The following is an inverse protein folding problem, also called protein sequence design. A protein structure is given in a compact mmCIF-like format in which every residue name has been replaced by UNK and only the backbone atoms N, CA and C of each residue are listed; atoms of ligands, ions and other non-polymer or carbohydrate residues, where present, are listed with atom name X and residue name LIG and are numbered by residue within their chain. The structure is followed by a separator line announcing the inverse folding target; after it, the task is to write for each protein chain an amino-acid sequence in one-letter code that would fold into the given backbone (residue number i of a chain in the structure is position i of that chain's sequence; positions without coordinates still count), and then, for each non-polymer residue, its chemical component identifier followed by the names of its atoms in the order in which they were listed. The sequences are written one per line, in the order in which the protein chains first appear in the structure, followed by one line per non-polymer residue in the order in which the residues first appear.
data_IF_713975279190
#
_entry.id   IF_713975279190
#
_cell.length_a   1.000
_cell.length_b   1.000
_cell.length_c   1.000
_cell.angle_alpha   90.00
_cell.angle_beta   90.00
_cell.angle_gamma   90.00
#
_symmetry.space_group_name_H-M   'P 1'
#
loop_
_entity.id
_entity.type
_entity.pdbx_description
1 polymer ?
#
# COMPACT_ATOMS: atom_id res chain seq x y z
N UNK A 1 4.46 10.18 22.46
CA UNK A 1 4.70 10.61 21.13
C UNK A 1 5.86 12.22 21.14
N UNK A 2 7.14 11.51 21.88
CA UNK A 2 8.49 12.63 21.54
C UNK A 2 9.18 12.08 20.24
N UNK A 3 8.36 11.07 19.90
CA UNK A 3 9.90 10.12 18.77
C UNK A 3 10.01 10.45 17.35
N UNK A 4 8.69 10.93 17.40
CA UNK A 4 8.29 11.39 15.87
C UNK A 4 8.38 12.39 15.20
N UNK A 5 8.74 13.34 16.14
CA UNK A 5 9.59 14.87 15.99
C UNK A 5 10.60 14.82 15.83
N UNK A 6 11.51 14.18 16.07
CA UNK A 6 12.86 14.08 16.37
C UNK A 6 13.21 13.10 15.03
N UNK A 7 12.42 12.20 14.10
CA UNK A 7 13.13 11.70 13.14
C UNK A 7 12.68 12.58 11.66
N UNK A 8 11.20 13.15 11.98
CA UNK A 8 11.44 14.17 10.39
C UNK A 8 11.90 15.78 10.79
N UNK A 9 12.34 16.19 11.81
CA UNK A 9 13.39 17.45 12.43
C UNK A 9 14.73 16.60 11.48
N UNK A 10 14.95 15.61 11.62
CA UNK A 10 16.42 15.50 11.35
C UNK A 10 16.38 15.21 9.69
N UNK A 11 15.35 14.70 9.14
CA UNK A 11 15.24 14.61 7.66
C UNK A 11 15.00 16.06 6.56
N UNK A 12 14.57 17.05 7.66
CA UNK A 12 14.25 17.87 7.43
C UNK A 12 15.50 18.94 7.24
N UNK A 13 16.48 18.82 7.92
CA UNK A 13 17.65 19.61 7.73
C UNK A 13 18.35 18.86 7.20
N UNK A 14 18.26 17.49 6.34
CA UNK A 14 19.17 17.38 5.66
C UNK A 14 19.02 17.50 4.46
N UNK A 15 17.42 17.82 3.89
CA UNK A 15 16.67 18.05 2.48
C UNK A 15 17.07 19.29 2.57
N UNK A 16 16.46 20.52 3.39
CA UNK A 16 16.79 22.03 3.77
C UNK A 16 17.76 22.23 3.96
N UNK A 17 19.61 21.21 3.84
CA UNK A 17 20.63 21.46 3.82
C UNK A 17 21.42 21.12 1.96
N UNK A 18 20.37 20.60 1.60
CA UNK A 18 20.59 20.01 0.15
C UNK A 18 20.33 20.62 -0.91
N UNK A 19 19.38 21.25 -0.43
CA UNK A 19 18.06 22.13 -2.02
C UNK A 19 17.92 23.47 -1.51
N UNK A 20 18.63 24.04 0.15
CA UNK A 20 18.25 25.51 0.44
C UNK A 20 16.56 25.92 0.62
N UNK A 21 15.77 25.09 0.31
CA UNK A 21 14.54 25.30 0.76
C UNK A 21 14.57 24.97 2.71
N UNK A 22 13.35 26.51 2.83
CA UNK A 22 13.43 26.81 3.79
C UNK A 22 12.91 25.44 5.20
N UNK A 23 13.17 25.14 6.05
CA UNK A 23 13.14 24.02 7.27
C UNK A 23 11.13 23.86 7.23
N UNK A 24 10.99 25.41 7.49
CA UNK A 24 9.37 25.00 7.59
C UNK A 24 9.05 24.27 6.51
N UNK A 25 8.97 24.71 5.20
CA UNK A 25 8.72 24.27 4.10
C UNK A 25 8.63 22.57 4.04
N UNK A 26 9.80 22.21 4.35
CA UNK A 26 10.65 20.85 3.74
C UNK A 26 9.66 20.28 5.15
N UNK A 27 9.37 20.90 6.44
CA UNK A 27 8.49 19.87 7.18
C UNK A 27 7.01 19.81 6.94
N UNK A 28 6.46 20.63 6.05
CA UNK A 28 5.08 20.48 5.71
C UNK A 28 5.51 19.07 4.43
N UNK A 29 6.34 18.63 3.63
CA UNK A 29 6.57 17.81 2.77
C UNK A 29 6.31 16.59 3.53
N UNK A 30 6.57 16.51 4.35
CA UNK A 30 6.94 15.03 5.37
C UNK A 30 5.55 14.56 5.91
N UNK A 31 4.55 14.26 5.21
CA UNK A 31 3.64 13.65 5.27
C UNK A 31 3.53 12.20 5.07
N UNK A 32 3.30 11.68 6.24
CA UNK A 32 3.14 9.95 6.43
C UNK A 32 1.61 9.81 5.68
N UNK A 33 1.46 9.06 5.35
CA UNK A 33 -0.29 7.84 4.78
C UNK A 33 -0.77 8.03 6.09
N UNK A 34 -1.67 8.96 6.18
CA UNK A 34 -2.83 8.36 7.86
C UNK A 34 -3.43 7.28 7.40
N UNK A 35 -3.66 6.33 6.27
CA UNK A 35 -4.41 4.99 6.12
C UNK A 35 -3.88 3.88 6.67
N UNK A 36 -2.55 3.98 6.36
CA UNK A 36 -1.49 3.46 6.67
C UNK A 36 -1.22 3.07 8.03
N UNK A 37 -0.98 4.10 8.57
CA UNK A 37 -0.99 4.09 10.22
C UNK A 37 -2.16 3.81 10.84
N UNK A 38 -3.37 4.20 10.50
CA UNK A 38 -4.22 3.43 11.19
C UNK A 38 -4.66 1.85 10.69
N UNK A 39 -4.35 1.41 9.59
CA UNK A 39 -3.75 0.07 9.60
C UNK A 39 -2.98 -0.48 10.38
N UNK A 40 -1.95 0.20 10.82
CA UNK A 40 -0.64 -0.29 11.69
C UNK A 40 -1.03 -0.36 13.06
N UNK A 41 -2.24 0.40 13.61
CA UNK A 41 -2.87 0.65 14.97
C UNK A 41 -3.71 -0.39 14.96
N UNK A 42 -4.59 -0.53 14.37
CA UNK A 42 -5.57 -1.78 14.16
C UNK A 42 -4.89 -3.46 14.13
N UNK A 43 -3.75 -3.29 13.55
CA UNK A 43 -2.96 -4.25 13.15
C UNK A 43 -2.46 -5.11 14.85
N UNK A 44 -1.97 -3.39 15.63
CA UNK A 44 -1.52 -3.67 16.71
C UNK A 44 -2.24 -4.25 17.94
N UNK A 45 -3.83 -3.76 17.80
CA UNK A 45 -4.49 -3.80 18.70
C UNK A 45 -5.56 -5.41 18.45
N UNK A 46 -5.13 -5.75 17.28
CA UNK A 46 -5.58 -6.93 16.85
C UNK A 46 -4.38 -8.35 17.16
N UNK A 47 -3.30 -7.89 17.97
CA UNK A 47 -1.66 -8.56 18.16
C UNK A 47 -0.82 -8.90 16.94
N UNK A 48 -0.96 -8.23 15.79
CA UNK A 48 -0.20 -8.24 14.96
C UNK A 48 0.96 -7.49 14.99
N UNK A 49 1.59 -7.30 16.04
CA UNK A 49 2.72 -5.90 16.45
C UNK A 49 3.75 -6.32 15.24
N UNK A 50 4.22 -7.23 14.81
CA UNK A 50 5.57 -7.27 13.64
C UNK A 50 5.15 -6.20 12.71
N UNK A 51 3.99 -6.79 11.96
CA UNK A 51 3.57 -6.23 10.99
C UNK A 51 3.13 -4.56 10.98
N UNK A 52 2.44 -4.57 12.12
CA UNK A 52 2.29 -2.81 12.66
C UNK A 52 3.18 -2.33 12.43
N UNK A 53 4.55 -3.25 13.31
CA UNK A 53 5.82 -2.21 13.23
C UNK A 53 6.77 -1.69 11.48
N UNK A 54 6.41 -3.11 11.10
CA UNK A 54 7.17 -2.80 9.59
C UNK A 54 6.14 -1.87 8.44
N UNK A 55 4.82 -1.58 9.13
CA UNK A 55 4.00 -0.82 8.32
C UNK A 55 4.27 0.58 8.55
N UNK A 56 4.43 1.02 9.92
CA UNK A 56 4.96 2.21 10.66
C UNK A 56 6.36 2.95 9.43
N UNK A 57 7.37 1.39 9.78
CA UNK A 57 9.00 1.22 8.79
C UNK A 57 8.54 2.13 7.78
N UNK A 58 7.86 1.40 6.86
CA UNK A 58 7.90 1.67 5.91
C UNK A 58 7.09 3.00 4.83
N UNK A 59 5.92 3.27 5.76
CA UNK A 59 5.43 4.29 5.99
C UNK A 59 5.93 6.11 6.13
N UNK A 60 6.96 5.63 6.89
CA UNK A 60 7.60 6.98 7.76
C UNK A 60 8.75 6.79 6.21
N UNK A 61 9.48 5.97 5.85
CA UNK A 61 10.64 5.73 5.07
C UNK A 61 10.12 6.24 3.27
N UNK A 62 9.03 5.80 3.19
CA UNK A 62 7.64 6.65 1.79
C UNK A 62 7.57 8.03 2.39
N UNK A 63 7.15 8.11 3.09
CA UNK A 63 6.64 9.84 3.30
C UNK A 63 8.17 10.69 3.24
N UNK A 64 9.62 10.12 3.86
CA UNK A 64 10.92 10.65 3.90
C UNK A 64 11.15 10.61 2.48
N UNK A 65 11.38 9.88 1.93
CA UNK A 65 11.59 9.51 0.21
C UNK A 65 11.21 10.52 -0.90
N UNK A 66 9.45 10.44 -0.65
CA UNK A 66 8.50 11.21 -1.31
C UNK A 66 8.88 13.00 -0.92
N UNK A 67 9.45 13.74 0.49
CA UNK A 67 9.41 14.86 0.88
C UNK A 67 11.32 14.89 -0.07
N UNK A 68 11.94 14.15 -0.09
CA UNK A 68 12.72 14.44 -1.31
C UNK A 68 12.49 14.77 -2.94
N UNK A 69 12.05 14.18 -3.07
CA UNK A 69 11.20 14.19 -4.77
C UNK A 69 10.17 15.42 -5.31
N UNK A 70 9.36 16.09 -3.67
CA UNK A 70 8.71 17.14 -3.92
C UNK A 70 9.56 17.87 -3.42
N UNK A 71 10.40 18.22 -2.68
CA UNK A 71 11.45 19.01 -2.61
C UNK A 71 12.30 19.11 -3.53
N UNK A 72 12.21 18.50 -4.63
CA UNK A 72 13.40 18.57 -6.27
C UNK A 72 12.02 19.46 -6.80
N UNK A 73 10.72 19.18 -6.89
CA UNK A 73 9.75 19.21 -7.77
C UNK A 73 9.39 21.43 -7.13
N UNK A 74 9.86 21.56 -6.17
CA UNK A 74 10.01 22.77 -5.54
C UNK A 74 10.53 23.61 -6.43
N UNK A 75 11.69 23.41 -6.76
CA UNK A 75 12.99 24.10 -7.06
C UNK A 75 13.06 23.95 -8.78
N UNK A 76 12.35 22.55 -9.20
CA UNK A 76 12.30 22.81 -10.46
C UNK A 76 11.25 23.79 -10.93
N UNK A 77 10.25 24.19 -10.34
CA UNK A 77 9.24 25.17 -10.44
C UNK A 77 9.90 26.69 -10.13
N UNK A 78 10.89 26.87 -9.43
CA UNK A 78 11.23 28.25 -8.98
C UNK A 78 12.70 28.00 -10.18
N UNK A 79 13.16 27.54 -10.34
CA UNK A 79 14.81 27.52 -11.38
C UNK A 79 14.85 26.83 -12.79
N UNK A 80 13.66 26.30 -13.69
CA UNK A 80 13.75 25.51 -14.43
C UNK A 80 14.04 26.56 -15.63
N UNK A 81 13.28 27.95 -15.63
CA UNK A 81 13.71 28.64 -17.04
C UNK A 81 15.03 29.23 -16.84
N UNK A 82 15.28 29.77 -15.50
CA UNK A 82 16.42 30.80 -14.50
C UNK A 82 17.78 30.13 -14.27
N UNK A 83 17.77 29.09 -13.94
CA UNK A 83 18.62 28.18 -13.61
C UNK A 83 19.16 26.91 -13.79
N UNK A 84 18.62 26.20 -15.31
CA UNK A 84 18.81 24.56 -15.18
C UNK A 84 20.11 23.80 -14.91
N UNK A 85 20.98 24.55 -14.63
CA UNK A 85 22.14 23.85 -14.30
C UNK A 85 21.96 23.74 -12.45
N UNK A 86 21.30 24.86 -12.00
CA UNK A 86 20.70 24.21 -10.28
C UNK A 86 19.88 23.37 -10.64
N UNK A 87 18.77 23.11 -11.67
CA UNK A 87 17.44 22.27 -11.50
C UNK A 87 18.47 20.89 -11.46
N UNK A 88 19.60 20.68 -12.58
CA UNK A 88 19.88 19.22 -12.96
C UNK A 88 20.77 19.25 -11.16
N UNK A 89 21.63 19.74 -10.74
CA UNK A 89 22.32 19.73 -9.67
C UNK A 89 21.44 19.02 -8.27
N UNK A 90 20.51 20.35 -7.91
CA UNK A 90 19.55 19.50 -7.39
C UNK A 90 18.62 18.14 -7.31
N UNK A 91 18.41 17.93 -8.56
CA UNK A 91 17.51 16.60 -9.20
C UNK A 91 18.48 15.56 -8.36
N UNK A 92 19.93 15.63 -8.99
CA UNK A 92 20.58 14.49 -8.23
C UNK A 92 20.82 14.39 -6.93
N UNK A 93 21.20 15.51 -5.94
CA UNK A 93 21.00 15.50 -4.89
C UNK A 93 19.60 15.01 -4.15
N UNK A 94 18.47 15.28 -4.72
CA UNK A 94 17.21 14.90 -3.91
C UNK A 94 16.77 13.19 -4.65
N UNK A 95 17.58 12.74 -5.44
CA UNK A 95 17.36 11.17 -6.31
C UNK A 95 18.28 10.43 -5.11
N UNK A 96 19.81 10.74 -4.91
CA UNK A 96 20.26 10.51 -4.26
C UNK A 96 20.16 9.94 -2.82
N UNK A 97 19.32 11.29 -2.29
CA UNK A 97 19.03 11.26 -0.85
C UNK A 97 17.84 10.37 -0.83
N UNK A 98 16.36 10.01 -1.88
CA UNK A 98 15.46 9.64 -1.50
C UNK A 98 15.87 8.11 -1.68
N UNK A 99 16.92 7.86 -2.58
CA UNK A 99 17.51 6.73 -2.73
C UNK A 99 18.23 5.65 -1.51
N UNK A 100 18.89 7.00 -0.84
CA UNK A 100 19.53 6.80 0.36
C UNK A 100 18.62 6.33 1.42
N UNK A 101 17.25 7.25 1.42
CA UNK A 101 16.05 6.44 2.53
C UNK A 101 16.06 5.21 2.42
N UNK A 102 15.65 4.58 1.32
CA UNK A 102 14.95 3.51 0.69
C UNK A 102 15.85 2.36 1.07
N UNK A 103 17.11 2.24 0.43
CA UNK A 103 17.98 1.68 1.08
C UNK A 103 18.38 1.38 2.45
N UNK A 104 18.50 2.66 3.23
CA UNK A 104 18.36 2.18 4.65
C UNK A 104 17.11 1.50 5.46
N UNK A 105 16.15 1.72 4.60
CA UNK A 105 14.78 1.01 5.15
C UNK A 105 14.48 -0.53 4.41
N UNK A 106 15.27 -0.71 3.77
CA UNK A 106 15.95 -2.35 2.99
C UNK A 106 15.37 -2.65 1.46
N UNK A 107 15.25 -1.71 0.73
CA UNK A 107 14.69 -1.70 -0.68
C UNK A 107 15.40 -1.12 -1.37
N UNK A 108 17.05 -1.82 -1.37
CA UNK A 108 17.80 -1.67 -2.17
C UNK A 108 17.72 -2.35 -3.59
N UNK A 109 16.98 -3.37 -3.75
CA UNK A 109 16.85 -3.88 -5.09
C UNK A 109 15.49 -3.01 -5.64
N UNK A 110 15.72 -3.07 -6.60
CA UNK A 110 14.71 -2.41 -7.86
C UNK A 110 13.38 -3.40 -8.05
N UNK A 111 13.53 -4.48 -7.49
CA UNK A 111 12.28 -5.32 -7.58
C UNK A 111 11.29 -5.88 -6.34
N UNK A 112 11.89 -4.76 -5.49
CA UNK A 112 11.30 -4.68 -4.01
C UNK A 112 10.32 -3.20 -3.96
N UNK A 113 9.43 -3.52 -4.27
CA UNK A 113 7.93 -2.13 -3.92
C UNK A 113 7.82 -2.16 -2.38
N UNK A 114 7.51 -1.20 -2.18
CA UNK A 114 7.43 -0.57 -0.25
C UNK A 114 5.79 -0.80 -0.30
N UNK A 115 5.49 -0.24 -1.55
CA UNK A 115 3.38 -0.95 -1.49
C UNK A 115 3.23 -2.04 -1.49
N UNK A 116 4.31 -3.22 -1.75
CA UNK A 116 3.66 -4.35 -1.80
C UNK A 116 3.42 -4.78 -0.04
N UNK A 117 4.82 -4.35 0.82
CA UNK A 117 4.68 -4.38 2.31
C UNK A 117 3.37 -3.88 2.76
N UNK A 118 3.15 -3.00 2.40
CA UNK A 118 1.52 -2.16 2.32
C UNK A 118 0.63 -3.20 2.41
N UNK A 119 0.21 -3.89 1.35
CA UNK A 119 -0.84 -5.02 0.72
C UNK A 119 -0.62 -6.35 1.71
N UNK A 120 0.63 -6.85 1.88
CA UNK A 120 1.20 -8.00 2.82
C UNK A 120 -0.14 -7.30 4.20
N UNK A 121 0.34 -6.26 4.38
CA UNK A 121 -0.51 -5.85 5.88
C UNK A 121 -1.89 -5.67 6.08
N UNK A 122 -2.35 -5.57 4.94
CA UNK A 122 -3.64 -5.26 4.77
C UNK A 122 -4.27 -6.90 4.27
N UNK A 123 -3.88 -8.15 3.89
CA UNK A 123 -3.76 -9.01 3.70
C UNK A 123 -4.02 -9.57 5.07
N UNK A 124 -2.77 -9.51 6.32
CA UNK A 124 -2.91 -10.01 7.29
C UNK A 124 -4.11 -9.11 7.95
N UNK A 125 -4.62 -8.17 7.85
CA UNK A 125 -5.75 -7.75 8.26
C UNK A 125 -7.18 -8.32 8.29
N UNK A 126 -7.08 -8.49 6.95
CA UNK A 126 -7.98 -9.39 6.36
C UNK A 126 -8.55 -10.77 6.82
N UNK A 127 -7.10 -11.51 6.45
CA UNK A 127 -7.15 -13.04 7.41
C UNK A 127 -7.38 -12.92 8.97
N UNK A 128 -6.97 -11.82 9.47
CA UNK A 128 -7.53 -11.96 10.90
C UNK A 128 -8.79 -11.06 11.08
N UNK A 129 -9.31 -10.54 10.35
CA UNK A 129 -10.98 -10.24 10.75
C UNK A 129 -11.74 -11.29 10.09
N UNK A 130 -11.34 -12.07 9.38
CA UNK A 130 -12.04 -13.39 8.76
C UNK A 130 -12.07 -14.62 10.06
N UNK A 131 -11.37 -14.13 11.31
CA UNK A 131 -11.14 -15.37 12.03
C UNK A 131 -11.62 -14.75 13.61
N UNK A 132 -12.33 -13.70 13.40
CA UNK A 132 -13.42 -13.29 14.16
C UNK A 132 -14.35 -12.98 13.89
N UNK A 133 -15.51 -12.86 14.82
CA UNK A 133 -16.87 -12.30 14.67
C UNK A 133 -17.04 -11.43 14.12
N UNK A 134 -16.65 -9.83 15.00
CA UNK A 134 -16.59 -8.54 14.93
C UNK A 134 -14.92 -8.15 14.48
N UNK A 135 -14.94 -8.56 13.15
CA UNK A 135 -13.13 -8.30 12.13
C UNK A 135 -13.55 -7.19 11.40
N UNK A 136 -14.55 -6.27 12.09
CA UNK A 136 -15.09 -4.99 10.57
C UNK A 136 -13.99 -3.48 11.11
N UNK A 137 -13.66 -2.91 11.66
CA UNK A 137 -12.41 -2.79 12.04
C UNK A 137 -11.25 -2.48 11.52
N UNK A 138 -10.48 -4.02 11.78
CA UNK A 138 -10.00 -4.48 10.42
C UNK A 138 -9.81 -4.06 9.18
N UNK A 139 -10.88 -5.05 9.17
CA UNK A 139 -11.73 -4.80 7.37
C UNK A 139 -11.88 -3.66 6.61
N UNK A 140 -12.38 -2.14 7.80
CA UNK A 140 -12.09 -1.00 6.95
C UNK A 140 -10.58 0.01 7.02
N UNK A 141 -9.60 -0.98 8.30
CA UNK A 141 -8.34 -0.36 7.85
C UNK A 141 -7.65 -0.57 6.47
N UNK A 142 -7.96 -2.12 6.39
CA UNK A 142 -7.59 -2.70 5.34
C UNK A 142 -8.14 -2.38 4.19
N UNK A 143 -9.46 -1.69 4.25
CA UNK A 143 -9.49 -1.44 2.79
C UNK A 143 -9.20 -0.20 2.47
N UNK A 144 -8.89 0.41 3.61
CA UNK A 144 -8.29 2.42 3.63
C UNK A 144 -6.93 2.33 2.04
N UNK A 145 -6.41 0.86 2.26
CA UNK A 145 -5.03 1.12 1.25
C UNK A 145 -5.40 0.56 -0.15
N UNK A 146 -6.63 0.41 -0.77
CA UNK A 146 -7.27 -0.39 -1.81
C UNK A 146 -7.82 1.05 -2.26
N UNK A 147 -6.66 2.17 -2.63
CA UNK A 147 -6.76 3.61 -3.63
C UNK A 147 -6.19 3.86 -4.16
N UNK A 148 -5.66 2.58 -5.12
CA UNK A 148 -4.90 2.96 -5.98
C UNK A 148 -5.67 2.19 -7.38
N UNK A 149 -5.67 2.21 -8.59
CA UNK A 149 -5.48 1.43 -9.87
C UNK A 149 -5.77 0.08 -9.83
N UNK A 150 -6.74 -0.84 -9.93
CA UNK A 150 -6.72 -2.14 -9.83
C UNK A 150 -5.74 -2.96 -10.82
N UNK A 151 -5.19 -2.58 -11.51
CA UNK A 151 -4.28 -2.93 -12.32
C UNK A 151 -2.98 -2.48 -11.71
N UNK A 152 -2.72 -1.67 -11.39
CA UNK A 152 -1.33 -1.20 -10.51
C UNK A 152 -1.43 -2.15 -9.13
N UNK A 153 -2.42 -2.19 -8.55
CA UNK A 153 -2.80 -3.32 -7.38
C UNK A 153 -2.09 -4.62 -7.75
N UNK A 154 -2.65 -5.18 -8.61
CA UNK A 154 -1.78 -6.02 -9.48
C UNK A 154 -0.68 -6.62 -10.03
N UNK A 155 -0.09 -5.51 -10.12
CA UNK A 155 1.47 -5.55 -9.89
C UNK A 155 1.97 -5.14 -8.76
N UNK A 156 1.62 -4.52 -8.14
CA UNK A 156 2.39 -4.59 -6.37
C UNK A 156 2.26 -6.01 -5.57
N UNK A 157 0.58 -6.55 -5.92
CA UNK A 157 0.40 -7.95 -5.04
C UNK A 157 1.86 -8.62 -5.29
N UNK A 158 1.81 -9.04 -6.81
CA UNK A 158 2.71 -9.93 -7.08
C UNK A 158 4.39 -9.42 -7.05
N UNK A 159 4.77 -8.36 -6.42
CA UNK A 159 6.07 -8.21 -5.76
C UNK A 159 6.38 -8.88 -4.59
N UNK A 160 7.78 -8.72 -4.46
CA UNK A 160 7.75 -9.80 -2.88
C UNK A 160 8.52 -9.01 -2.12
N UNK A 161 7.90 -7.66 -2.25
CA UNK A 161 8.76 -6.43 -0.98
C UNK A 161 10.06 -7.18 -0.25
N UNK A 162 10.74 -5.92 0.23
CA UNK A 162 11.51 -6.73 1.33
C UNK A 162 11.64 -7.82 2.59
N UNK A 163 10.34 -7.93 3.00
CA UNK A 163 10.05 -9.52 3.57
C UNK A 163 8.72 -10.14 2.53
N UNK A 164 9.62 -11.09 1.91
CA UNK A 164 8.28 -12.09 1.17
C UNK A 164 7.21 -12.60 1.90
N UNK A 165 6.16 -12.38 1.68
CA UNK A 165 5.53 -12.99 2.30
C UNK A 165 4.27 -14.47 1.24
N UNK A 166 3.69 -15.16 2.06
CA UNK A 166 3.18 -16.34 1.43
C UNK A 166 1.98 -15.97 1.57
N UNK A 167 1.04 -15.47 0.13
CA UNK A 167 -0.22 -15.34 0.54
C UNK A 167 -1.44 -16.55 0.36
N UNK A 168 -0.84 -17.63 0.29
CA UNK A 168 -0.85 -19.18 -0.31
C UNK A 168 -2.15 -20.30 0.79
N UNK A 169 -1.74 -19.26 1.84
CA UNK A 169 -2.45 -19.79 3.22
C UNK A 169 -3.90 -19.38 3.36
N UNK A 170 -4.50 -18.43 2.48
CA UNK A 170 -5.94 -17.87 2.43
C UNK A 170 -6.81 -18.73 2.07
N UNK A 171 -6.52 -20.42 1.47
CA UNK A 171 -7.26 -21.04 0.95
C UNK A 171 -7.92 -21.79 2.41
N UNK A 172 -6.55 -22.19 3.38
CA UNK A 172 -6.94 -22.84 4.15
C UNK A 172 -7.71 -22.20 5.88
N UNK A 173 -7.86 -20.81 5.38
CA UNK A 173 -7.94 -19.94 6.42
C UNK A 173 -10.08 -20.35 7.00
N UNK A 174 -10.28 -20.76 8.08
CA UNK A 174 -11.62 -21.12 8.74
C UNK A 174 -12.08 -19.83 10.08
N UNK A 175 -12.76 -19.91 10.17
CA UNK A 175 -13.41 -19.13 10.91
C UNK A 175 -15.27 -19.14 11.07
N UNK A 176 -15.14 -18.14 11.85
CA UNK A 176 -17.17 -18.12 12.51
C UNK A 176 -17.41 -17.51 11.03
N UNK A 177 -18.51 -18.46 11.07
CA UNK A 177 -19.77 -18.39 10.14
C UNK A 177 -20.43 -16.75 9.61
N UNK A 178 -20.02 -15.86 10.56
CA UNK A 178 -20.93 -14.23 10.42
C UNK A 178 -20.46 -13.67 8.88
N UNK A 179 -21.12 -13.24 8.30
CA UNK A 179 -21.03 -12.78 7.12
C UNK A 179 -20.16 -11.43 6.77
N UNK A 180 -19.47 -10.95 8.23
CA UNK A 180 -18.33 -10.42 8.15
C UNK A 180 -17.16 -10.82 7.73
N UNK A 181 -16.84 -11.95 8.57
CA UNK A 181 -16.06 -12.87 8.93
C UNK A 181 -15.78 -13.90 7.49
N UNK A 182 -17.36 -13.86 6.86
CA UNK A 182 -17.11 -14.84 5.71
C UNK A 182 -16.42 -13.84 4.71
N UNK A 183 -17.09 -12.42 4.51
CA UNK A 183 -16.93 -11.35 3.35
C UNK A 183 -15.19 -11.45 3.27
N UNK A 184 -14.36 -11.17 4.91
CA UNK A 184 -13.08 -11.06 4.75
C UNK A 184 -12.23 -12.17 4.54
N UNK A 185 -12.68 -13.56 4.55
CA UNK A 185 -12.04 -14.39 4.21
C UNK A 185 -11.84 -14.72 3.07
N UNK A 186 -13.14 -13.88 2.16
CA UNK A 186 -13.26 -14.13 0.41
C UNK A 186 -11.79 -13.18 -0.18
N UNK A 187 -12.22 -11.89 0.76
CA UNK A 187 -11.01 -10.91 0.21
C UNK A 187 -9.77 -11.42 0.04
N UNK A 188 -9.37 -12.09 1.00
CA UNK A 188 -8.25 -12.47 1.40
C UNK A 188 -7.42 -13.46 0.26
N UNK A 189 -8.69 -14.30 -0.17
CA UNK A 189 -8.73 -15.61 -0.43
C UNK A 189 -8.17 -15.06 -2.27
N UNK A 190 -8.84 -13.54 -2.52
CA UNK A 190 -8.97 -12.98 -3.52
C UNK A 190 -7.89 -12.33 -3.91
N UNK A 191 -7.09 -11.94 -3.22
CA UNK A 191 -5.71 -11.48 -2.94
C UNK A 191 -4.72 -12.69 -3.43
N UNK A 192 -4.70 -13.82 -2.57
CA UNK A 192 -3.93 -14.40 -2.34
C UNK A 192 -3.94 -15.26 -4.04
N UNK A 193 -5.07 -15.46 -4.86
CA UNK A 193 -4.84 -16.09 -6.20
C UNK A 193 -4.45 -14.62 -7.22
N UNK A 194 -4.69 -13.46 -7.01
CA UNK A 194 -4.03 -12.68 -7.50
C UNK A 194 -2.60 -12.16 -7.40
N UNK A 195 -2.01 -12.68 -6.26
CA UNK A 195 -0.48 -12.57 -6.04
C UNK A 195 0.22 -14.16 -6.65
N UNK A 196 -0.55 -14.61 -6.92
CA UNK A 196 -0.10 -16.63 -7.26
C UNK A 196 -0.75 -16.34 -9.19
N UNK A 197 -0.67 -15.86 -9.85
CA UNK A 197 -1.19 -15.15 -11.20
C UNK A 197 0.48 -14.91 -11.56
N UNK A 198 0.78 -15.44 -12.91
CA UNK A 198 2.17 -15.30 -13.37
C UNK A 198 2.64 -14.19 -13.65
N UNK A 199 4.14 -13.84 -13.81
CA UNK A 199 4.52 -12.26 -14.17
C UNK A 199 4.81 -12.57 -15.68
N UNK A 200 4.32 -12.07 -16.79
CA UNK A 200 5.12 -12.09 -18.39
C UNK A 200 4.13 -11.82 -19.70
N UNK A 201 2.89 -11.68 -19.37
CA UNK A 201 1.91 -11.50 -20.39
C UNK A 201 1.34 -10.48 -19.89
N UNK A 202 0.90 -9.21 -20.75
CA UNK A 202 -0.66 -8.46 -20.29
C UNK A 202 -1.50 -9.09 -20.00
N UNK A 203 -1.86 -10.01 -20.32
CA UNK A 203 -3.58 -10.60 -20.41
C UNK A 203 -3.25 -11.07 -18.92
N UNK A 204 -2.15 -11.60 -18.06
CA UNK A 204 -1.78 -12.12 -16.50
C UNK A 204 -2.21 -10.87 -15.57
N UNK A 205 -2.27 -9.31 -16.27
CA UNK A 205 -2.05 -8.40 -15.45
C UNK A 205 -3.78 -8.25 -15.10
N UNK A 206 -4.83 -8.09 -16.06
CA UNK A 206 -6.20 -8.07 -15.86
C UNK A 206 -7.21 -9.35 -15.27
N UNK A 207 -6.35 -10.49 -15.61
CA UNK A 207 -6.92 -11.22 -14.17
C UNK A 207 -6.29 -11.14 -13.11
N UNK A 208 -5.23 -10.93 -12.58
CA UNK A 208 -4.80 -10.44 -11.40
C UNK A 208 -6.31 -9.25 -10.54
N UNK A 209 -5.79 -8.18 -12.02
CA UNK A 209 -6.62 -6.85 -11.31
C UNK A 209 -7.74 -7.47 -11.18
N UNK A 210 -8.61 -8.60 -11.41
CA UNK A 210 -9.95 -8.90 -11.65
C UNK A 210 -9.82 -9.00 -10.31
N UNK A 211 -9.49 -10.32 -9.87
CA UNK A 211 -9.49 -10.95 -8.32
C UNK A 211 -9.25 -10.00 -7.39
N UNK A 212 -7.98 -8.08 -7.60
CA UNK A 212 -8.35 -7.40 -6.71
C UNK A 212 -9.46 -6.93 -6.95
N UNK A 213 -10.19 -6.23 -7.92
CA UNK A 213 -11.68 -6.40 -7.77
C UNK A 213 -12.42 -6.70 -6.77
N UNK A 214 -12.41 -8.33 -6.83
CA UNK A 214 -12.76 -9.51 -5.50
C UNK A 214 -12.86 -8.53 -3.94
N UNK A 215 -11.18 -8.73 -4.22
CA UNK A 215 -10.95 -8.76 -2.93
C UNK A 215 -11.08 -6.99 -2.12
N UNK A 216 -11.61 -5.90 -2.82
CA UNK A 216 -12.37 -4.82 -2.86
C UNK A 216 -13.18 -4.80 -2.98
N UNK A 217 -13.88 -5.44 -3.35
CA UNK A 217 -15.66 -5.85 -3.35
C UNK A 217 -16.08 -6.65 -2.23
N UNK A 218 -15.75 -8.07 -1.59
CA UNK A 218 -15.71 -8.32 -0.49
C UNK A 218 -15.01 -7.50 0.92
N UNK A 219 -13.97 -7.49 0.84
CA UNK A 219 -13.03 -5.93 1.61
C UNK A 219 -14.22 -5.01 2.38
N UNK A 220 -15.09 -4.40 1.12
CA UNK A 220 -16.04 -3.33 1.58
C UNK A 220 -17.00 -3.93 2.31
N UNK A 221 -17.78 -5.21 1.59
CA UNK A 221 -18.56 -6.57 2.84
C UNK A 221 -18.39 -6.18 4.09
N UNK A 222 -16.86 -6.72 4.28
CA UNK A 222 -16.72 -7.08 5.40
C UNK A 222 -16.52 -5.83 6.29
N UNK A 223 -16.34 -4.64 5.96
CA UNK A 223 -16.03 -3.39 6.67
C UNK A 223 -17.50 -3.31 6.73
N UNK A 224 -18.75 -3.41 6.39
CA UNK A 224 -19.82 -2.89 6.44
C UNK A 224 -20.40 -1.94 5.38
N UNK A 225 -20.26 -1.78 4.17
CA UNK A 225 -20.39 -1.32 3.52
C UNK A 225 -21.34 -2.07 2.41
N UNK A 226 -21.72 -0.98 1.51
CA UNK A 226 -21.69 -1.67 0.22
C UNK A 226 -20.76 -1.97 -0.83
N UNK A 227 -20.94 -3.21 -2.06
CA UNK A 227 -19.55 -3.57 -2.27
C UNK A 227 -19.47 -2.21 -3.02
N UNK A 228 -17.48 -2.30 -3.18
CA UNK A 228 -16.72 -1.38 -4.08
C UNK A 228 -17.32 0.32 -3.17
N UNK A 229 -17.81 0.51 -1.74
CA UNK A 229 -18.07 1.82 -1.84
C UNK A 229 -16.77 2.90 -1.40
N UNK A 230 -16.91 3.88 -2.23
CA UNK A 230 -15.72 4.80 -2.21
C UNK A 230 -14.18 4.63 -3.08
N UNK A 231 -14.65 3.06 -3.76
CA UNK A 231 -13.65 2.71 -4.41
C UNK A 231 -13.97 2.89 -6.25
N UNK A 232 -13.44 4.18 -6.32
CA UNK A 232 -14.15 4.63 -7.96
C UNK A 232 -13.14 3.96 -9.25
N UNK A 233 -11.76 3.79 -8.95
CA UNK A 233 -10.86 3.00 -9.51
C UNK A 233 -11.57 1.78 -10.20
N UNK A 234 -11.59 0.79 -8.75
CA UNK A 234 -12.11 0.09 -8.74
C UNK A 234 -13.46 -0.48 -9.55
N UNK A 235 -14.31 0.74 -9.34
CA UNK A 235 -15.91 0.86 -9.88
C UNK A 235 -15.53 1.05 -11.25
N UNK A 236 -14.76 1.92 -11.89
CA UNK A 236 -14.23 2.19 -13.33
C UNK A 236 -13.96 1.09 -13.84
N UNK A 237 -12.87 0.13 -13.46
CA UNK A 237 -12.30 -0.83 -13.72
C UNK A 237 -13.49 -2.24 -14.08
N UNK A 238 -14.73 -2.27 -13.15
CA UNK A 238 -15.51 -3.36 -12.86
C UNK A 238 -16.44 -3.21 -13.82
N UNK A 239 -17.21 -1.39 -13.77
CA UNK A 239 -17.73 -0.99 -15.20
C UNK A 239 -17.64 -1.39 -16.36
N UNK A 240 -16.03 -1.43 -16.80
CA UNK A 240 -15.79 -1.21 -18.21
C UNK A 240 -14.70 -2.62 -18.37
N UNK A 241 -14.17 -3.18 -17.78
CA UNK A 241 -13.84 -4.81 -17.62
C UNK A 241 -14.32 -6.07 -17.30
N UNK A 242 -15.32 -5.78 -16.92
CA UNK A 242 -15.83 -7.16 -15.80
C UNK A 242 -17.27 -6.95 -16.78
N UNK A 243 -17.84 -7.86 -16.84
CA UNK A 243 -19.38 -8.13 -16.97
C UNK A 243 -20.14 -8.92 -16.56
N UNK A 244 -20.65 -7.90 -15.33
CA UNK A 244 -21.87 -7.87 -14.14
C UNK A 244 -21.08 -8.60 -12.94
N UNK A 245 -22.30 -8.73 -12.32
CA UNK A 245 -21.78 -9.15 -10.60
C UNK A 245 -21.28 -9.83 -10.48
N UNK A 246 -19.75 -9.66 -9.28
CA UNK A 246 -18.73 -10.80 -8.80
C UNK A 246 -19.53 -12.29 -7.72
N UNK A 247 -20.47 -12.68 -8.57
CA UNK A 247 -21.05 -13.84 -7.41
C UNK A 247 -20.32 -14.76 -7.29
N UNK A 248 -19.46 -15.16 -7.94
CA UNK A 248 -18.47 -16.51 -7.97
C UNK A 248 -16.78 -16.01 -8.62
N UNK A 249 -16.20 -15.58 -7.30
CA UNK A 249 -14.76 -15.77 -7.26
C UNK A 249 -14.63 -17.03 -7.19
N UNK A 250 -13.78 -18.10 -7.92
CA UNK A 250 -13.68 -19.26 -7.70
C UNK A 250 -12.88 -19.76 -6.49
N UNK A 251 -13.58 -20.46 -5.68
CA UNK A 251 -13.11 -20.63 -4.37
C UNK A 251 -11.80 -22.08 -5.31
N UNK A 252 -11.08 -21.43 -5.20
CA UNK A 252 -9.70 -22.38 -5.86
C UNK A 252 -9.82 -23.48 -5.28
N UNK A 253 -10.33 -24.53 -5.70
CA UNK A 253 -10.34 -26.05 -5.24
C UNK A 253 -11.22 -26.80 -6.70
N UNK A 254 -10.46 -26.13 -7.64
CA UNK A 254 -11.19 -27.53 -8.96
C UNK A 254 -9.45 -26.67 -9.86
N UNK A 255 -8.93 -27.16 -9.37
CA UNK A 255 -7.66 -27.75 -10.77
C UNK A 255 -6.73 -28.78 -10.35
#
# INVERSE_FOLDING_TARGET
MPKFQSRFASAARRIQAATGIAYTDVLRLLVPDRRELRLADELRHAGLVDAANALVGVTFACAESTAWYDAYGEIENACYETDPQKVKDMGAACQEGAEAVMRRAGFADTVFGPDAEVLHAAYLALCRAGAVPDGRRLARAALGVFDCDPLLCSDIIRTAGRRPFAYRIANELTGPSTATAVAARKAARAMAAASDIQTGDDRYWYEAAELMVGAAWYGSIAAGHPPLHSMREFQSFYKTMMDGPVDDFPDSAMR
#
